data_IF_803399533748
#
_entry.id   IF_803399533748
#
_cell.length_a   1.000
_cell.length_b   1.000
_cell.length_c   1.000
_cell.angle_alpha   90.00
_cell.angle_beta   90.00
_cell.angle_gamma   90.00
#
_symmetry.space_group_name_H-M   'P 1'
#
loop_
_entity.id
_entity.type
_entity.pdbx_description
1 polymer ?
#
# COMPACT_ATOMS: atom_id res chain seq x y z
N UNK A 1 6.39 -14.84 2.23
CA UNK A 1 7.09 -14.05 2.74
C UNK A 1 7.35 -12.80 1.90
N UNK A 2 6.48 -11.80 2.85
CA UNK A 2 6.30 -10.59 2.21
C UNK A 2 7.22 -8.95 2.65
N UNK A 3 8.26 -9.21 2.92
CA UNK A 3 9.30 -8.23 4.21
C UNK A 3 9.79 -7.73 2.78
N UNK A 4 9.94 -7.77 1.62
CA UNK A 4 10.24 -6.92 0.20
C UNK A 4 9.24 -6.30 0.02
N UNK A 5 7.86 -6.03 0.45
CA UNK A 5 6.84 -5.16 0.05
C UNK A 5 6.80 -4.47 1.17
N UNK A 6 6.64 -4.95 2.72
CA UNK A 6 6.76 -3.54 3.90
C UNK A 6 7.66 -4.20 4.74
N UNK A 7 8.78 -3.36 4.75
CA UNK A 7 10.29 -3.84 5.52
C UNK A 7 9.30 -3.87 7.23
N UNK A 8 10.23 -4.92 7.82
CA UNK A 8 10.16 -4.81 9.04
C UNK A 8 10.33 -3.70 9.91
N UNK A 9 11.38 -2.94 9.26
CA UNK A 9 12.55 -2.13 10.14
C UNK A 9 10.76 -0.44 9.29
N UNK A 10 10.27 -0.53 8.57
CA UNK A 10 9.33 0.82 8.08
C UNK A 10 9.05 1.45 8.93
N UNK A 11 9.66 2.23 9.83
CA UNK A 11 8.79 3.49 10.53
C UNK A 11 8.56 4.75 10.15
N UNK A 12 9.25 4.65 8.65
CA UNK A 12 9.30 5.91 7.80
C UNK A 12 8.33 5.14 6.80
N UNK A 13 7.44 5.94 6.30
CA UNK A 13 6.76 5.96 4.79
C UNK A 13 7.58 5.72 3.74
N UNK A 14 8.96 6.74 3.76
CA UNK A 14 9.64 7.56 2.67
C UNK A 14 10.16 5.41 2.34
N UNK A 15 10.97 4.86 3.62
CA UNK A 15 11.04 3.37 3.71
C UNK A 15 10.78 2.43 3.03
N UNK A 16 9.51 2.34 2.57
CA UNK A 16 8.28 2.07 2.27
C UNK A 16 8.57 1.47 0.61
N UNK A 17 9.24 0.93 -0.27
CA UNK A 17 8.87 0.81 -1.58
C UNK A 17 8.03 1.08 -2.35
N UNK A 18 7.45 1.96 -3.38
CA UNK A 18 6.49 2.17 -4.08
C UNK A 18 5.93 0.57 -4.75
N UNK A 19 5.20 0.17 -4.55
CA UNK A 19 4.74 -1.25 -4.81
C UNK A 19 3.40 -1.13 -5.47
N UNK A 20 3.12 -1.94 -6.59
CA UNK A 20 2.02 -1.90 -7.60
C UNK A 20 1.48 -3.70 -7.41
N UNK A 21 0.67 -4.31 -6.89
CA UNK A 21 0.57 -5.45 -6.69
C UNK A 21 -0.84 -5.76 -7.54
N UNK A 22 -0.66 -6.64 -8.53
CA UNK A 22 -1.88 -7.76 -9.20
C UNK A 22 -2.23 -8.88 -8.68
N UNK A 23 -3.64 -8.71 -8.18
CA UNK A 23 -3.82 -9.77 -7.66
C UNK A 23 -5.68 -10.02 -8.41
N UNK A 24 -5.63 -11.43 -8.76
CA UNK A 24 -6.89 -12.14 -9.87
C UNK A 24 -8.41 -11.91 -9.00
N UNK A 25 -8.31 -11.65 -7.69
CA UNK A 25 -9.68 -12.22 -7.36
C UNK A 25 -9.47 -10.86 -6.12
N UNK A 26 -10.99 -10.62 -5.26
CA UNK A 26 -11.25 -9.52 -4.28
C UNK A 26 -10.71 -10.34 -3.35
N UNK A 27 -11.47 -11.41 -2.68
CA UNK A 27 -10.86 -12.03 -1.43
C UNK A 27 -9.05 -12.27 -1.48
N UNK A 28 -8.46 -12.34 -1.99
CA UNK A 28 -6.95 -12.15 -2.39
C UNK A 28 -6.54 -10.36 -2.20
N UNK A 29 -7.70 -9.34 -2.93
CA UNK A 29 -7.22 -8.28 -2.27
C UNK A 29 -7.48 -7.69 -0.87
N UNK A 30 -8.72 -8.72 -0.49
CA UNK A 30 -8.88 -7.71 1.01
C UNK A 30 -7.83 -8.74 2.15
N UNK A 31 -7.55 -9.68 1.82
CA UNK A 31 -6.57 -10.95 2.68
C UNK A 31 -5.26 -9.94 2.84
N UNK A 32 -4.52 -9.52 1.39
CA UNK A 32 -3.63 -9.13 1.45
C UNK A 32 -3.72 -7.75 1.86
N UNK A 33 -4.60 -6.73 1.91
CA UNK A 33 -4.70 -5.35 2.58
C UNK A 33 -4.34 -5.95 3.97
N UNK A 34 -5.41 -6.21 4.08
CA UNK A 34 -5.47 -7.25 5.90
C UNK A 34 -3.90 -7.25 6.26
N UNK A 35 -3.67 -8.51 6.05
CA UNK A 35 -1.80 -8.58 6.10
C UNK A 35 -1.00 -7.80 6.00
N UNK A 36 -0.88 -6.70 5.46
CA UNK A 36 -0.45 -5.74 4.83
C UNK A 36 -0.50 -4.65 6.27
N UNK A 37 -1.31 -4.22 6.19
CA UNK A 37 -1.88 -3.47 7.34
C UNK A 37 -1.37 -3.97 8.97
N UNK A 38 -1.31 -5.60 8.95
CA UNK A 38 -1.22 -6.03 10.41
C UNK A 38 0.35 -6.19 10.50
N UNK A 39 1.28 -5.91 9.69
CA UNK A 39 2.72 -5.88 8.82
C UNK A 39 2.90 -4.35 9.35
N UNK A 40 2.55 -3.19 8.95
CA UNK A 40 2.99 -1.90 8.63
C UNK A 40 2.88 -1.50 10.03
N UNK A 41 1.74 -2.02 11.12
CA UNK A 41 1.12 -1.73 12.58
C UNK A 41 2.26 -2.35 13.24
N UNK A 42 2.54 -3.35 13.06
CA UNK A 42 3.98 -3.91 13.97
C UNK A 42 5.35 -3.52 13.29
N UNK A 43 5.70 -3.20 12.60
CA UNK A 43 7.12 -2.60 12.36
C UNK A 43 6.55 -1.20 12.62
N UNK A 44 5.83 -0.25 12.89
CA UNK A 44 5.79 1.04 13.47
C UNK A 44 5.82 1.31 14.89
N UNK A 45 5.15 -0.23 15.60
CA UNK A 45 5.13 -0.05 16.67
C UNK A 45 6.78 -0.66 17.40
N UNK A 46 7.45 -1.15 16.74
CA UNK A 46 8.99 -1.89 17.21
C UNK A 46 9.64 -0.68 17.27
N UNK A 47 9.04 0.86 16.55
CA UNK A 47 10.61 1.59 16.44
C UNK A 47 10.08 2.98 17.54
N UNK A 48 9.05 2.66 17.98
CA UNK A 48 8.47 3.42 19.23
C UNK A 48 8.64 3.31 20.27
N UNK A 49 10.75 2.96 20.60
CA UNK A 49 11.04 2.47 21.90
C UNK A 49 10.97 3.66 23.00
N UNK A 50 10.66 4.90 22.68
CA UNK A 50 10.65 5.97 23.55
C UNK A 50 8.76 6.54 23.90
N UNK A 51 8.21 5.62 24.26
CA UNK A 51 6.73 6.08 25.36
C UNK A 51 5.32 6.60 24.16
N UNK A 52 6.20 6.82 23.21
CA UNK A 52 5.22 7.63 21.96
C UNK A 52 4.50 6.76 21.01
N UNK A 53 3.34 6.12 21.09
CA UNK A 53 2.75 4.83 20.51
C UNK A 53 2.24 5.87 18.79
N UNK A 54 2.97 5.95 18.65
CA UNK A 54 2.61 6.60 17.15
C UNK A 54 1.91 5.54 16.35
N UNK A 55 0.63 5.60 16.03
CA UNK A 55 0.10 4.81 14.54
C UNK A 55 0.56 4.95 13.46
N UNK A 56 0.34 4.15 12.35
CA UNK A 56 1.11 4.48 11.44
C UNK A 56 -0.04 5.07 10.51
N UNK A 57 0.59 6.14 9.52
CA UNK A 57 -0.36 6.88 8.77
C UNK A 57 -1.57 6.05 8.07
N UNK A 58 -3.02 6.21 8.32
CA UNK A 58 -3.78 5.62 7.16
C UNK A 58 -3.61 5.15 5.59
N UNK A 59 -3.30 6.45 4.73
CA UNK A 59 -2.80 6.19 3.71
C UNK A 59 -1.81 5.28 2.88
N UNK A 60 -1.18 4.08 3.62
CA UNK A 60 0.02 3.89 3.27
C UNK A 60 0.04 2.69 2.00
N UNK A 61 -1.44 1.80 2.27
CA UNK A 61 -1.94 1.01 1.86
C UNK A 61 -3.20 1.21 0.95
N UNK A 62 -3.39 0.89 0.13
CA UNK A 62 -5.04 1.05 -0.60
C UNK A 62 -5.14 -0.12 -2.19
N UNK A 63 -6.69 -0.51 -1.64
CA UNK A 63 -7.23 -1.17 -2.93
C UNK A 63 -7.40 -0.66 -3.66
N UNK A 64 -7.16 -1.07 -5.45
CA UNK A 64 -7.48 -0.22 -6.61
C UNK A 64 -7.99 -1.05 -7.33
N UNK A 65 -9.47 -0.80 -7.64
CA UNK A 65 -10.80 -1.54 -8.24
C UNK A 65 -11.78 -1.13 -8.83
N UNK A 66 -12.15 -2.08 -9.99
CA UNK A 66 -13.43 -1.46 -9.91
C UNK A 66 -14.67 -1.06 -9.59
N UNK A 67 -15.08 -1.48 -8.13
CA UNK A 67 -16.13 -1.58 -7.60
C UNK A 67 -15.95 -0.37 -6.98
N UNK A 68 -14.90 0.74 -6.66
CA UNK A 68 -14.27 2.27 -7.04
C UNK A 68 -14.68 3.19 -7.73
N UNK A 69 -15.58 4.22 -7.12
CA UNK A 69 -16.19 5.28 -7.72
C UNK A 69 -15.01 5.74 -8.62
N UNK A 70 -15.34 6.31 -10.09
CA UNK A 70 -13.84 7.05 -10.56
C UNK A 70 -13.97 8.19 -9.57
N UNK A 71 -14.32 8.65 -9.32
CA UNK A 71 -13.78 9.57 -8.12
C UNK A 71 -12.69 9.49 -7.48
N UNK A 72 -13.29 8.62 -6.45
CA UNK A 72 -12.01 7.66 -5.22
C UNK A 72 -11.23 6.58 -6.16
N UNK A 73 -11.08 6.39 -7.64
CA UNK A 73 -10.34 5.75 -8.12
C UNK A 73 -8.64 7.00 -8.27
N UNK A 74 -9.69 8.51 -8.63
CA UNK A 74 -9.02 9.09 -8.99
C UNK A 74 -7.89 9.76 -7.89
N UNK A 75 -8.69 9.43 -6.66
CA UNK A 75 -8.22 10.04 -5.01
C UNK A 75 -6.91 9.05 -5.02
N UNK A 76 -7.04 7.58 -4.96
CA UNK A 76 -6.11 6.83 -4.71
C UNK A 76 -4.97 6.35 -6.08
N UNK A 77 -5.33 7.03 -6.54
CA UNK A 77 -4.03 7.37 -7.96
C UNK A 77 -3.48 8.64 -7.61
N UNK A 78 -4.08 9.42 -7.40
CA UNK A 78 -3.63 10.84 -6.59
C UNK A 78 -2.25 11.17 -5.23
N UNK A 79 -2.87 10.50 -4.53
CA UNK A 79 -2.11 9.82 -3.48
C UNK A 79 -0.88 8.96 -3.56
N UNK A 80 -1.20 7.54 -4.70
CA UNK A 80 0.09 6.74 -5.23
C UNK A 80 1.10 7.97 -5.84
N UNK A 81 1.06 8.60 -6.55
CA UNK A 81 1.18 9.67 -7.34
C UNK A 81 2.43 10.26 -6.40
N UNK A 82 1.76 10.80 -5.37
CA UNK A 82 2.16 11.76 -4.36
C UNK A 82 3.18 11.13 -3.40
N UNK A 83 3.00 9.73 -3.45
CA UNK A 83 3.69 8.91 -2.54
C UNK A 83 3.34 8.90 -1.29
N UNK A 84 1.93 9.56 -0.80
CA UNK A 84 1.44 9.11 0.52
C UNK A 84 1.00 7.42 0.43
N UNK A 85 0.77 7.05 -0.31
CA UNK A 85 0.39 6.28 -0.62
C UNK A 85 1.51 4.94 -1.12
N UNK A 86 2.14 4.20 -0.60
CA UNK A 86 3.23 3.25 -1.12
C UNK A 86 3.15 1.78 -1.30
N UNK A 87 1.45 1.49 -1.15
CA UNK A 87 0.83 -0.08 -1.85
C UNK A 87 -0.11 0.14 -2.47
N UNK A 88 0.13 -0.27 -3.47
CA UNK A 88 -1.62 -0.10 -3.80
C UNK A 88 -1.55 -1.95 -4.62
N UNK A 89 -2.75 -2.02 -4.05
CA UNK A 89 -3.25 -3.79 -4.80
C UNK A 89 -4.61 -3.55 -5.73
N UNK A 90 -3.85 -3.57 -6.86
CA UNK A 90 -4.92 -3.83 -7.96
C UNK A 90 -5.55 -5.20 -8.65
N UNK A 91 -6.94 -4.73 -8.79
CA UNK A 91 -7.26 -6.46 -9.46
C UNK A 91 -7.10 -6.29 -10.98
N UNK A 92 -6.81 -7.09 -11.59
CA UNK A 92 -6.10 -7.28 -12.99
C UNK A 92 -6.96 -6.07 -14.04
N UNK A 93 -8.59 -6.24 -14.05
CA UNK A 93 -8.53 -5.06 -15.12
C UNK A 93 -8.63 -3.68 -14.67
N UNK A 94 -8.61 -3.58 -13.57
CA UNK A 94 -8.49 -1.78 -12.90
C UNK A 94 -6.95 -1.21 -13.30
N UNK A 95 -5.93 -1.55 -13.31
CA UNK A 95 -4.20 -1.34 -13.21
C UNK A 95 -3.97 -1.60 -15.05
N UNK A 96 -4.52 -1.87 -15.43
CA UNK A 96 -4.43 -1.46 -16.67
C UNK A 96 -4.78 -0.77 -17.64
N UNK A 97 -2.96 0.07 -17.93
CA UNK A 97 -3.44 1.47 -18.78
C UNK A 97 -3.05 2.72 -18.09
N UNK A 98 -2.61 2.14 -16.26
CA UNK A 98 -2.37 3.53 -15.44
C UNK A 98 -0.74 3.57 -15.90
N UNK A 99 -0.28 4.93 -16.11
CA UNK A 99 0.80 5.97 -15.88
C UNK A 99 1.34 6.19 -15.32
N UNK A 100 2.02 5.35 -14.18
CA UNK A 100 2.83 5.98 -12.94
C UNK A 100 4.65 5.48 -13.23
N UNK A 101 4.79 7.07 -13.47
CA UNK A 101 6.37 7.10 -13.38
C UNK A 101 6.91 6.86 -11.75
N UNK A 102 7.89 6.53 -11.29
CA UNK A 102 8.46 6.22 -10.12
C UNK A 102 7.72 5.06 -9.26
N UNK A 103 8.04 4.13 -9.73
CA UNK A 103 6.71 2.68 -9.30
C UNK A 103 8.65 1.99 -8.84
N UNK A 104 8.94 1.52 -7.47
CA UNK A 104 9.51 0.59 -7.11
C UNK A 104 9.98 -0.92 -7.52
N UNK A 105 8.36 -1.22 -7.81
CA UNK A 105 8.28 -2.87 -7.65
C UNK A 105 6.98 -2.60 -8.36
N UNK A 106 6.62 -4.17 -9.50
CA UNK A 106 5.12 -4.20 -10.03
C UNK A 106 5.43 -5.92 -9.65
N UNK A 107 4.31 -6.18 -8.94
CA UNK A 107 4.20 -7.85 -8.74
C UNK A 107 2.70 -8.14 -9.41
#
# INVERSE_FOLDING_TARGET
DLDFIMPNYACNISLIPKTMIFVDSWPAVSALTDHLICKLIAAWSCSAAEGVRDTPPEDVIYDYSTILSGERRQEVLAKFHKGSCRVMICINAAGMGIDIRDISRVI
#
